data_IF_616893145601
#
_entry.id   IF_616893145601
#
_cell.length_a   1.000
_cell.length_b   1.000
_cell.length_c   1.000
_cell.angle_alpha   90.00
_cell.angle_beta   90.00
_cell.angle_gamma   90.00
#
_symmetry.space_group_name_H-M   'P 1'
#
loop_
_entity.id
_entity.type
_entity.pdbx_description
1 polymer ?
#
# COMPACT_ATOMS: atom_id res chain seq x y z
N UNK A 1 3.32 33.91 17.15
CA UNK A 1 2.11 35.78 17.97
C UNK A 1 1.42 34.95 19.05
N UNK A 2 1.94 36.76 20.13
CA UNK A 2 0.93 35.94 21.51
C UNK A 2 -0.54 35.70 21.18
N UNK A 3 -1.00 36.16 19.69
CA UNK A 3 -2.63 36.16 20.17
C UNK A 3 -3.15 34.63 20.09
N UNK A 4 -1.90 34.32 19.05
CA UNK A 4 -2.33 33.02 18.98
C UNK A 4 -2.01 31.61 19.94
N UNK A 5 -0.88 32.32 20.91
CA UNK A 5 -0.78 30.92 22.44
C UNK A 5 -1.78 30.87 23.20
N UNK A 6 -2.20 32.84 23.37
CA UNK A 6 -3.63 32.77 24.19
C UNK A 6 -4.77 32.21 23.64
N UNK A 7 -5.18 32.11 22.31
CA UNK A 7 -6.34 31.52 22.14
C UNK A 7 -6.09 30.26 22.38
N UNK A 8 -5.00 29.07 22.00
CA UNK A 8 -4.51 27.93 22.07
C UNK A 8 -4.92 27.98 24.00
N UNK A 9 -4.05 28.29 24.67
CA UNK A 9 -3.65 28.25 25.97
C UNK A 9 -5.58 28.39 26.61
N UNK A 10 -6.34 29.16 25.90
CA UNK A 10 -7.99 29.11 26.23
C UNK A 10 -8.60 27.94 26.33
N UNK A 11 -8.72 27.09 24.94
CA UNK A 11 -9.29 26.39 24.30
C UNK A 11 -8.66 25.21 25.40
N UNK A 12 -7.47 24.90 25.42
CA UNK A 12 -6.76 23.73 25.86
C UNK A 12 -6.44 24.28 27.78
N UNK A 13 -7.55 25.37 28.18
CA UNK A 13 -7.74 25.34 29.32
C UNK A 13 -6.21 25.61 30.52
N UNK A 14 -5.14 25.82 29.67
CA UNK A 14 -3.73 26.23 30.69
C UNK A 14 -3.24 27.55 30.05
N UNK A 15 -2.03 27.71 31.28
CA UNK A 15 -1.45 28.99 30.50
C UNK A 15 -0.82 28.77 29.21
N UNK A 16 -0.39 30.21 28.79
CA UNK A 16 0.62 30.24 27.19
C UNK A 16 1.95 29.63 27.85
N UNK A 17 2.67 29.65 29.35
CA UNK A 17 3.98 28.79 29.63
C UNK A 17 3.86 27.62 29.45
N UNK A 18 2.64 26.98 29.32
CA UNK A 18 2.24 25.35 29.79
C UNK A 18 2.43 24.63 28.01
N UNK A 19 2.44 25.58 26.86
CA UNK A 19 2.85 25.20 25.50
C UNK A 19 4.41 25.54 25.14
N UNK A 20 4.38 24.32 25.34
CA UNK A 20 6.22 24.27 25.00
C UNK A 20 6.70 24.06 23.95
N UNK A 21 5.73 23.55 22.76
CA UNK A 21 5.81 23.24 21.21
C UNK A 21 4.54 22.98 20.80
N UNK A 22 4.95 23.43 19.41
CA UNK A 22 3.14 22.98 18.75
C UNK A 22 3.37 22.73 17.30
N UNK A 23 3.21 21.86 16.62
CA UNK A 23 3.10 21.38 15.44
C UNK A 23 1.59 21.99 15.11
N UNK A 24 1.61 22.71 13.57
CA UNK A 24 0.20 22.70 13.42
C UNK A 24 0.02 22.87 11.92
N UNK A 25 -0.94 22.43 11.30
CA UNK A 25 -0.96 21.89 9.98
C UNK A 25 -2.50 22.61 9.59
N UNK A 26 -2.00 23.35 8.01
CA UNK A 26 -3.27 23.82 7.50
C UNK A 26 -4.14 22.60 7.00
N UNK A 27 -5.48 22.87 6.89
CA UNK A 27 -6.23 21.67 6.48
C UNK A 27 -7.09 22.69 5.82
N UNK A 28 -8.08 22.24 4.62
CA UNK A 28 -9.55 22.76 4.42
C UNK A 28 -10.74 21.91 5.19
N UNK A 29 -11.53 23.02 5.68
CA UNK A 29 -12.38 22.26 6.51
C UNK A 29 -13.52 22.28 5.93
N UNK A 30 -14.10 22.20 5.08
CA UNK A 30 -14.87 22.04 3.90
C UNK A 30 -15.11 20.69 3.90
N UNK A 31 -16.16 19.72 4.41
CA UNK A 31 -16.45 18.45 4.18
C UNK A 31 -15.92 17.67 2.70
N UNK A 32 -15.87 16.43 2.60
CA UNK A 32 -15.87 15.96 1.01
C UNK A 32 -16.84 15.86 0.69
N UNK A 33 -17.41 16.38 -1.02
CA UNK A 33 -18.72 16.33 -1.61
C UNK A 33 -18.70 15.05 -2.99
N UNK A 34 -19.84 14.51 -3.22
CA UNK A 34 -20.02 14.28 -4.32
C UNK A 34 -20.78 14.92 -5.35
N UNK A 35 -19.77 15.31 -6.70
CA UNK A 35 -20.40 16.14 -7.61
C UNK A 35 -20.72 15.61 -9.13
N UNK A 36 -20.60 16.18 -9.91
CA UNK A 36 -21.01 16.02 -11.10
C UNK A 36 -22.74 15.77 -11.56
N UNK A 37 -22.59 15.59 -12.77
CA UNK A 37 -24.38 15.32 -13.24
C UNK A 37 -24.99 14.32 -13.05
N UNK A 38 -24.01 12.79 -12.51
CA UNK A 38 -24.58 12.12 -12.35
C UNK A 38 -23.50 11.25 -11.37
N UNK A 39 -23.33 12.36 -10.31
CA UNK A 39 -22.75 11.85 -8.88
C UNK A 39 -21.41 11.06 -9.22
N UNK A 40 -21.03 11.47 -10.92
CA UNK A 40 -19.28 10.58 -11.03
C UNK A 40 -18.27 11.23 -10.08
N UNK A 41 -18.17 11.79 -9.57
CA UNK A 41 -17.18 13.01 -8.88
C UNK A 41 -16.90 12.53 -7.20
N UNK A 42 -15.91 12.76 -7.10
CA UNK A 42 -15.53 12.76 -6.01
C UNK A 42 -14.76 13.88 -5.51
N UNK A 43 -15.26 15.43 -4.49
CA UNK A 43 -14.14 16.37 -4.48
C UNK A 43 -13.80 16.03 -3.26
N UNK A 44 -12.88 16.08 -3.02
CA UNK A 44 -12.25 16.37 -0.89
C UNK A 44 -10.74 16.45 -1.40
N UNK A 45 -10.04 16.94 0.13
CA UNK A 45 -8.99 17.30 0.76
C UNK A 45 -8.23 16.03 0.14
N UNK A 46 -6.92 15.94 0.06
CA UNK A 46 -6.23 14.85 0.93
C UNK A 46 -7.05 13.28 0.08
N UNK A 47 -7.44 13.46 -0.71
CA UNK A 47 -7.58 12.46 -1.49
C UNK A 47 -6.42 11.66 -1.73
N UNK A 48 -5.40 12.47 -2.26
CA UNK A 48 -4.13 11.24 -1.98
C UNK A 48 -3.83 12.00 -0.73
N UNK A 49 -3.13 10.74 -0.08
CA UNK A 49 -3.34 9.51 -0.49
C UNK A 49 -4.45 9.05 0.19
N UNK A 50 -5.66 9.32 0.98
CA UNK A 50 -6.87 8.82 2.11
C UNK A 50 -7.56 7.57 0.99
N UNK A 51 -7.69 7.99 -0.21
CA UNK A 51 -8.23 7.19 -1.09
C UNK A 51 -7.70 5.51 -0.65
N UNK A 52 -5.91 5.03 -0.93
CA UNK A 52 -5.98 3.84 -1.24
C UNK A 52 -5.68 3.72 0.14
N UNK A 53 -5.58 4.28 0.95
CA UNK A 53 -6.00 4.09 2.28
C UNK A 53 -6.91 3.23 2.83
N UNK A 54 -8.30 3.91 3.15
CA UNK A 54 -9.58 3.40 2.64
C UNK A 54 -9.37 1.82 1.93
N UNK A 55 -8.95 2.03 0.83
CA UNK A 55 -9.31 0.83 -0.48
C UNK A 55 -8.51 -0.51 0.57
N UNK A 56 -7.52 0.03 0.65
CA UNK A 56 -6.26 -1.31 0.92
C UNK A 56 -6.79 -2.09 2.81
N UNK A 57 -7.37 -1.11 3.70
CA UNK A 57 -8.13 -1.66 4.81
C UNK A 57 -8.91 -2.75 4.39
N UNK A 58 -10.39 -1.93 3.72
CA UNK A 58 -11.33 -2.61 3.34
C UNK A 58 -11.20 -3.71 2.44
N UNK A 59 -10.07 -3.71 1.63
CA UNK A 59 -9.94 -4.90 1.04
C UNK A 59 -9.18 -6.28 2.22
N UNK A 60 -8.33 -5.86 2.88
CA UNK A 60 -8.01 -6.42 3.66
C UNK A 60 -8.99 -7.24 4.57
N UNK A 61 -10.05 -6.52 5.06
CA UNK A 61 -11.27 -6.86 5.85
C UNK A 61 -11.87 -7.97 4.96
N UNK A 62 -12.31 -7.25 3.52
CA UNK A 62 -13.25 -8.48 2.70
C UNK A 62 -11.93 -9.74 2.83
N UNK A 63 -10.96 -9.93 2.38
CA UNK A 63 -10.33 -10.75 2.12
C UNK A 63 -10.09 -12.00 3.40
N UNK A 64 -10.68 -11.50 4.89
CA UNK A 64 -10.31 -12.47 5.62
C UNK A 64 -11.37 -13.49 5.78
N UNK A 65 -12.18 -14.07 5.20
CA UNK A 65 -12.91 -15.19 4.73
C UNK A 65 -11.76 -16.51 3.93
N UNK A 66 -11.13 -15.82 3.05
CA UNK A 66 -9.78 -16.68 2.49
C UNK A 66 -8.60 -17.03 3.50
N UNK A 67 -8.20 -16.79 4.16
CA UNK A 67 -7.34 -16.11 5.62
C UNK A 67 -6.76 -17.82 5.26
N UNK A 68 -7.64 -18.65 5.68
CA UNK A 68 -7.62 -20.22 6.44
C UNK A 68 -6.65 -21.10 5.33
N UNK A 69 -6.59 -20.30 4.33
CA UNK A 69 -5.77 -21.15 3.23
C UNK A 69 -4.68 -20.55 2.40
N UNK A 70 -4.50 -19.37 3.23
CA UNK A 70 -3.40 -18.31 3.03
C UNK A 70 -2.04 -18.74 3.08
N UNK A 71 -1.13 -19.17 2.12
CA UNK A 71 0.16 -19.44 2.71
C UNK A 71 0.68 -18.25 2.99
N UNK A 72 0.51 -16.86 3.19
CA UNK A 72 1.31 -15.39 3.66
C UNK A 72 0.98 -14.86 4.42
N UNK A 73 1.40 -14.31 4.82
CA UNK A 73 0.97 -13.28 5.80
C UNK A 73 0.48 -11.59 5.24
N UNK A 74 -0.78 -11.41 5.06
CA UNK A 74 -1.31 -10.04 4.84
C UNK A 74 -1.00 -8.92 5.44
N UNK A 75 -0.88 -8.10 4.75
CA UNK A 75 -0.12 -6.58 5.84
C UNK A 75 -0.49 -5.45 5.66
N UNK A 76 -1.60 -4.79 5.41
CA UNK A 76 -1.58 -3.42 5.63
C UNK A 76 -0.52 -2.36 6.21
N UNK A 77 0.34 -1.46 5.53
CA UNK A 77 1.58 -0.35 6.62
C UNK A 77 0.51 0.69 5.78
N UNK A 78 -0.27 1.92 6.66
CA UNK A 78 -0.15 2.86 6.08
C UNK A 78 1.24 4.38 7.32
N UNK A 79 1.44 4.99 6.20
CA UNK A 79 2.90 5.86 6.68
C UNK A 79 2.09 7.26 6.53
N UNK A 80 3.43 7.80 7.59
CA UNK A 80 2.78 9.31 7.43
C UNK A 80 3.93 10.00 6.72
N UNK A 81 4.02 11.14 6.35
CA UNK A 81 5.09 12.07 6.19
C UNK A 81 5.86 11.74 4.31
N UNK A 82 4.61 11.01 3.88
CA UNK A 82 5.01 11.18 2.53
C UNK A 82 5.21 12.13 1.99
N UNK A 83 4.57 12.70 1.57
CA UNK A 83 5.32 14.37 1.02
C UNK A 83 6.13 14.95 0.98
N UNK A 84 6.52 15.19 2.79
CA UNK A 84 7.78 15.41 2.70
C UNK A 84 9.30 14.58 2.38
N UNK A 85 9.00 13.69 1.89
CA UNK A 85 9.74 12.29 1.28
C UNK A 85 10.50 11.21 2.25
N UNK A 86 9.36 10.96 3.43
CA UNK A 86 9.32 9.19 4.01
C UNK A 86 10.57 9.37 4.84
N UNK A 87 11.48 9.88 5.06
CA UNK A 87 12.78 9.80 5.47
C UNK A 87 12.43 10.14 7.06
N UNK A 88 11.19 10.22 7.81
CA UNK A 88 10.75 11.06 8.83
C UNK A 88 10.80 9.01 9.76
N UNK A 89 10.88 9.46 11.15
CA UNK A 89 10.17 8.02 12.21
C UNK A 89 9.18 7.79 11.38
N UNK A 90 7.81 8.41 11.11
CA UNK A 90 6.61 8.09 10.56
C UNK A 90 6.52 7.36 9.26
N UNK A 91 7.77 7.68 8.51
CA UNK A 91 8.03 7.66 6.74
C UNK A 91 8.75 6.44 6.50
N UNK A 92 7.81 5.83 5.60
CA UNK A 92 7.78 4.36 5.06
C UNK A 92 9.58 4.09 4.08
N UNK A 93 10.48 5.13 4.15
CA UNK A 93 11.52 5.13 4.67
C UNK A 93 12.43 4.89 6.11
N UNK A 94 11.53 4.95 6.99
CA UNK A 94 12.11 4.53 8.34
C UNK A 94 12.65 2.82 8.51
N UNK A 95 13.60 2.75 9.87
CA UNK A 95 13.60 1.41 9.70
C UNK A 95 12.40 1.04 10.51
N UNK A 96 11.64 1.39 10.60
CA UNK A 96 10.27 0.74 11.13
C UNK A 96 9.90 0.04 10.68
N UNK A 97 9.61 -0.60 9.60
CA UNK A 97 9.01 -1.43 8.56
C UNK A 97 10.01 -2.26 8.49
N UNK A 98 11.33 -2.25 8.40
CA UNK A 98 12.49 -3.42 8.21
C UNK A 98 12.35 -4.01 9.98
N UNK A 99 12.25 -3.56 11.25
CA UNK A 99 12.20 -3.61 12.28
C UNK A 99 10.71 -4.59 12.24
N UNK A 100 9.59 -4.19 12.12
CA UNK A 100 8.35 -4.92 12.21
C UNK A 100 8.25 -6.13 11.55
N UNK A 101 8.80 -6.20 10.76
CA UNK A 101 8.44 -7.43 9.73
C UNK A 101 9.70 -8.35 9.89
N UNK A 102 11.24 -8.22 10.70
CA UNK A 102 12.08 -8.92 11.12
C UNK A 102 11.28 -9.37 12.50
N UNK A 103 10.74 -8.39 13.57
CA UNK A 103 9.95 -9.57 14.74
C UNK A 103 8.86 -10.18 13.99
N UNK A 104 8.12 -9.76 13.51
CA UNK A 104 6.80 -10.88 12.83
C UNK A 104 7.40 -12.26 12.00
N UNK A 105 8.60 -12.25 11.43
CA UNK A 105 9.26 -13.14 11.12
C UNK A 105 9.95 -14.31 12.04
N UNK A 106 10.32 -13.55 13.42
CA UNK A 106 10.61 -13.91 14.04
C UNK A 106 9.83 -15.04 14.87
N UNK A 107 8.62 -14.29 15.29
CA UNK A 107 7.37 -14.18 16.33
C UNK A 107 6.94 -15.94 15.50
N UNK A 108 6.76 -16.03 13.67
CA UNK A 108 5.90 -16.62 13.59
C UNK A 108 6.90 -17.74 13.73
N UNK A 109 7.99 -18.15 13.22
CA UNK A 109 8.87 -18.98 13.22
C UNK A 109 8.84 -19.82 15.08
N UNK A 110 9.41 -18.66 15.72
CA UNK A 110 9.29 -19.63 17.29
C UNK A 110 7.21 -20.43 17.28
N UNK A 111 6.62 -19.61 17.09
CA UNK A 111 5.39 -20.37 17.32
C UNK A 111 4.89 -21.51 16.08
N UNK A 112 5.93 -21.52 15.24
CA UNK A 112 6.02 -23.32 14.33
C UNK A 112 6.56 -23.69 15.35
N UNK A 113 7.53 -23.86 15.37
CA UNK A 113 8.48 -24.88 16.40
C UNK A 113 7.60 -25.01 17.62
N UNK A 114 6.90 -24.31 18.48
CA UNK A 114 6.09 -24.62 19.40
C UNK A 114 4.90 -25.93 19.05
N UNK A 115 4.44 -25.26 17.93
CA UNK A 115 3.22 -26.32 17.62
C UNK A 115 3.79 -27.64 17.45
N UNK A 116 4.44 -27.56 16.55
CA UNK A 116 5.15 -29.15 16.42
C UNK A 116 6.05 -29.93 17.74
N UNK A 117 6.09 -29.27 18.28
CA UNK A 117 6.62 -30.04 19.49
C UNK A 117 5.63 -30.42 20.39
N UNK A 118 4.33 -29.46 20.22
CA UNK A 118 2.94 -29.76 20.92
C UNK A 118 2.46 -30.89 19.69
N UNK A 119 2.32 -30.75 18.90
CA UNK A 119 2.13 -32.14 17.80
C UNK A 119 2.37 -33.23 18.26
N UNK A 120 4.50 -33.42 18.13
CA UNK A 120 4.91 -34.25 18.73
C UNK A 120 4.57 -35.71 19.82
N UNK A 121 4.35 -34.75 20.65
CA UNK A 121 3.72 -35.00 22.09
C UNK A 121 2.23 -35.66 22.00
N UNK A 122 1.58 -35.73 20.76
CA UNK A 122 0.17 -36.45 21.07
C UNK A 122 -0.06 -37.59 20.28
N UNK A 123 0.90 -37.93 19.47
CA UNK A 123 1.28 -39.43 18.61
C UNK A 123 1.60 -39.56 17.61
N UNK A 124 2.24 -40.24 17.54
CA UNK A 124 3.46 -40.42 16.10
C UNK A 124 2.77 -40.41 14.29
N UNK A 125 3.21 -40.21 13.61
CA UNK A 125 3.01 -39.68 12.52
C UNK A 125 4.18 -39.21 11.70
N UNK A 126 4.95 -40.61 10.89
CA UNK A 126 6.56 -39.80 10.47
C UNK A 126 6.62 -38.90 9.35
N UNK A 127 5.59 -37.84 9.28
CA UNK A 127 5.68 -36.70 8.50
C UNK A 127 6.35 -35.32 8.60
N UNK A 128 6.33 -34.95 10.47
CA UNK A 128 7.00 -33.85 10.47
C UNK A 128 8.57 -33.96 10.37
N UNK A 129 8.93 -34.45 10.34
CA UNK A 129 10.50 -34.86 10.36
C UNK A 129 11.46 -33.86 8.90
N UNK A 130 10.14 -33.73 8.01
CA UNK A 130 10.75 -32.71 6.68
C UNK A 130 10.97 -31.27 6.89
N UNK A 131 10.00 -30.70 8.26
CA UNK A 131 10.09 -29.59 8.36
C UNK A 131 11.07 -29.02 9.48
N UNK A 132 11.62 -30.03 10.06
CA UNK A 132 12.02 -30.18 11.30
C UNK A 132 13.98 -29.79 11.21
N UNK A 133 14.72 -30.60 10.05
CA UNK A 133 15.56 -30.82 9.30
C UNK A 133 16.56 -29.31 9.20
N UNK A 134 16.18 -28.44 10.06
CA UNK A 134 17.39 -27.26 9.53
C UNK A 134 17.76 -26.72 11.12
N UNK A 135 19.15 -27.55 11.37
CA UNK A 135 19.99 -27.65 12.35
C UNK A 135 20.71 -25.81 12.25
N UNK A 136 20.91 -25.40 13.16
CA UNK A 136 21.14 -23.84 13.53
C UNK A 136 21.79 -23.17 12.23
N UNK A 137 21.53 -23.48 10.76
CA UNK A 137 22.11 -22.69 9.91
C UNK A 137 20.75 -22.28 9.25
N UNK A 138 19.46 -23.33 9.41
CA UNK A 138 18.45 -22.64 8.75
C UNK A 138 17.46 -21.62 9.61
N UNK A 139 17.58 -20.56 10.76
CA UNK A 139 17.73 -19.90 11.29
C UNK A 139 18.39 -18.94 11.24
N UNK A 140 19.35 -18.53 9.83
CA UNK A 140 20.33 -17.43 9.43
C UNK A 140 19.76 -16.83 7.96
N UNK A 141 19.50 -15.90 8.20
CA UNK A 141 18.79 -15.31 7.21
C UNK A 141 17.37 -15.29 7.22
N UNK A 142 16.59 -15.94 8.05
CA UNK A 142 15.11 -15.57 7.87
C UNK A 142 14.15 -14.78 7.71
N UNK A 143 14.80 -13.88 7.78
CA UNK A 143 14.58 -12.19 7.44
C UNK A 143 14.19 -12.40 5.74
N UNK A 144 15.49 -12.38 5.36
CA UNK A 144 15.88 -12.14 4.21
C UNK A 144 15.35 -13.01 3.14
N UNK A 145 15.01 -13.90 3.69
CA UNK A 145 14.54 -15.11 2.91
C UNK A 145 12.99 -14.77 2.86
N UNK A 146 12.19 -14.63 3.81
CA UNK A 146 10.69 -14.34 3.55
C UNK A 146 10.99 -12.91 3.15
N UNK A 147 11.46 -11.98 2.73
CA UNK A 147 11.32 -10.40 2.19
C UNK A 147 11.91 -11.23 0.28
N UNK A 148 12.25 -12.20 0.22
CA UNK A 148 12.85 -12.89 -1.14
C UNK A 148 11.42 -13.31 -1.49
N UNK A 149 10.89 -13.76 -0.74
CA UNK A 149 9.34 -14.08 -1.48
C UNK A 149 8.55 -13.40 -1.20
N UNK A 150 8.38 -12.43 -0.65
CA UNK A 150 6.82 -11.19 -0.35
C UNK A 150 6.84 -10.24 -1.50
N UNK A 151 5.86 -10.12 -1.70
CA UNK A 151 5.37 -8.85 -2.79
C UNK A 151 5.03 -7.59 -1.87
N UNK A 152 5.39 -6.54 -2.30
CA UNK A 152 5.01 -5.59 -1.77
C UNK A 152 3.59 -4.33 -3.24
N UNK A 153 2.60 -3.87 -2.86
CA UNK A 153 1.92 -3.41 -3.90
C UNK A 153 2.07 -2.14 -3.18
N UNK A 154 2.67 -1.03 -3.92
CA UNK A 154 2.52 0.47 -3.66
C UNK A 154 1.62 1.12 -3.82
N UNK A 155 0.19 1.73 -3.18
CA UNK A 155 -1.14 2.33 -3.54
C UNK A 155 -0.92 3.50 -2.93
N UNK A 156 -0.83 4.43 -4.38
CA UNK A 156 -1.03 5.89 -4.63
C UNK A 156 -1.25 6.66 -5.59
N UNK A 157 -1.74 7.73 -5.28
CA UNK A 157 -2.76 8.32 -6.49
C UNK A 157 -1.87 8.58 -7.57
N UNK A 158 -2.52 8.89 -8.64
CA UNK A 158 -2.19 9.25 -10.06
C UNK A 158 -2.66 10.26 -11.00
N UNK A 159 -2.20 11.03 -11.35
CA UNK A 159 -2.52 11.97 -12.16
C UNK A 159 -3.35 11.76 -13.23
N UNK A 160 -4.57 12.11 -13.07
CA UNK A 160 -5.78 11.90 -14.49
C UNK A 160 -5.20 12.58 -15.40
N UNK A 161 -5.11 12.14 -17.16
CA UNK A 161 -4.95 13.48 -17.99
C UNK A 161 -6.17 14.66 -17.70
N UNK A 162 -5.14 16.03 -17.58
CA UNK A 162 -5.90 17.18 -17.21
C UNK A 162 -6.64 17.86 -18.79
N UNK A 163 -8.10 17.81 -19.17
CA UNK A 163 -8.43 18.31 -19.99
C UNK A 163 -8.03 19.47 -20.87
N UNK A 164 -7.10 20.68 -20.02
CA UNK A 164 -6.82 21.86 -20.85
C UNK A 164 -5.31 21.77 -21.20
N UNK A 165 -4.62 20.15 -20.63
CA UNK A 165 -3.12 19.82 -20.60
C UNK A 165 -2.75 18.27 -21.01
N UNK A 166 -3.82 17.46 -22.27
CA UNK A 166 -3.47 16.14 -22.59
C UNK A 166 -1.98 15.98 -23.17
N UNK A 167 -1.37 17.11 -23.93
CA UNK A 167 0.08 16.88 -24.40
C UNK A 167 1.28 16.46 -22.97
N UNK A 168 0.80 16.82 -21.73
CA UNK A 168 1.36 16.47 -20.31
C UNK A 168 1.53 14.92 -20.64
N UNK A 169 0.69 14.21 -20.70
CA UNK A 169 0.90 12.72 -20.81
C UNK A 169 1.32 12.05 -22.45
N UNK A 170 2.04 10.72 -22.09
CA UNK A 170 2.36 10.23 -23.19
C UNK A 170 1.10 9.59 -24.24
N UNK A 171 1.03 9.69 -25.60
CA UNK A 171 -0.29 9.29 -26.16
C UNK A 171 -0.71 8.16 -26.13
N UNK A 172 -0.04 7.11 -25.46
CA UNK A 172 -0.11 5.79 -25.38
C UNK A 172 -0.93 5.52 -24.24
N UNK A 173 -0.27 6.16 -23.01
CA UNK A 173 -0.35 6.23 -21.41
C UNK A 173 -1.23 7.46 -21.08
N UNK A 174 -2.83 7.51 -21.13
CA UNK A 174 -3.23 8.21 -20.84
C UNK A 174 -4.30 7.70 -20.12
N UNK A 175 -3.67 8.29 -18.43
CA UNK A 175 -4.86 7.39 -17.56
C UNK A 175 -6.17 8.37 -17.23
N UNK A 176 -7.35 8.34 -17.56
CA UNK A 176 -8.99 9.11 -17.52
C UNK A 176 -9.56 8.26 -16.57
N UNK A 177 -10.69 9.01 -15.74
CA UNK A 177 -11.53 8.75 -15.18
C UNK A 177 -12.39 7.46 -15.11
N UNK A 178 -12.67 6.65 -14.90
CA UNK A 178 -13.76 5.89 -14.79
C UNK A 178 -13.02 4.52 -15.87
N UNK A 179 -11.80 4.50 -16.14
CA UNK A 179 -10.95 3.22 -16.59
C UNK A 179 -9.97 2.83 -15.58
N UNK A 180 -10.30 2.45 -14.67
CA UNK A 180 -9.44 1.57 -13.89
C UNK A 180 -8.43 2.04 -13.08
N UNK A 181 -7.66 1.32 -12.09
CA UNK A 181 -6.07 1.70 -12.07
C UNK A 181 -5.21 2.09 -12.16
N UNK A 182 -4.30 3.11 -12.23
CA UNK A 182 -3.17 3.24 -12.83
C UNK A 182 -2.04 2.78 -12.97
N UNK A 183 -1.42 1.56 -13.13
CA UNK A 183 -0.12 0.98 -12.87
C UNK A 183 0.98 2.05 -13.38
N UNK A 184 1.77 2.16 -12.13
CA UNK A 184 2.55 3.45 -12.78
C UNK A 184 4.09 2.80 -13.10
N UNK A 185 4.81 3.41 -14.49
CA UNK A 185 6.40 2.82 -14.71
C UNK A 185 6.89 3.98 -14.60
N UNK A 186 8.30 4.09 -14.82
CA UNK A 186 9.43 4.84 -15.11
C UNK A 186 10.40 4.53 -15.23
N UNK A 187 10.94 4.69 -16.84
CA UNK A 187 12.19 4.54 -17.24
C UNK A 187 13.12 4.11 -16.16
N UNK A 188 13.58 5.14 -15.72
CA UNK A 188 14.96 5.33 -14.37
C UNK A 188 14.39 4.05 -13.13
N UNK A 189 13.10 3.74 -13.08
CA UNK A 189 12.94 2.66 -11.65
C UNK A 189 12.60 3.31 -10.92
N UNK A 190 11.98 5.36 -10.85
CA UNK A 190 11.96 5.65 -9.86
C UNK A 190 10.79 4.98 -9.15
N UNK A 191 9.66 4.20 -9.35
CA UNK A 191 8.59 3.44 -9.31
C UNK A 191 9.35 2.06 -10.16
N UNK A 192 9.23 1.39 -8.58
CA UNK A 192 9.99 -0.15 -8.60
C UNK A 192 9.24 -1.00 -9.58
N UNK A 193 7.83 -0.53 -10.07
CA UNK A 193 7.55 -1.62 -11.30
C UNK A 193 8.60 -1.73 -12.45
N UNK A 194 8.54 -3.26 -12.77
CA UNK A 194 9.25 -3.87 -13.45
C UNK A 194 8.07 -4.23 -14.52
N UNK A 195 8.63 -5.60 -15.38
CA UNK A 195 8.06 -5.81 -16.27
C UNK A 195 7.41 -7.17 -15.67
N UNK A 196 7.80 -7.73 -14.91
CA UNK A 196 7.65 -9.14 -13.86
C UNK A 196 6.17 -8.31 -12.65
N UNK A 197 6.56 -7.41 -11.99
CA UNK A 197 5.81 -6.93 -11.15
C UNK A 197 4.49 -6.15 -11.63
N UNK A 198 4.47 -5.81 -12.89
CA UNK A 198 3.43 -5.16 -13.78
C UNK A 198 2.29 -6.67 -14.20
N UNK A 199 3.01 -7.52 -14.40
CA UNK A 199 2.57 -8.48 -14.90
C UNK A 199 1.65 -9.47 -14.19
N UNK A 200 2.21 -9.47 -12.90
CA UNK A 200 1.64 -9.93 -11.33
C UNK A 200 0.48 -9.21 -11.55
N UNK A 201 0.75 -8.00 -11.46
CA UNK A 201 -0.70 -6.92 -11.04
C UNK A 201 -1.92 -7.15 -12.35
N UNK A 202 -1.00 -6.98 -13.56
CA UNK A 202 -2.25 -7.19 -14.43
C UNK A 202 -3.00 -8.84 -14.48
N UNK A 203 -2.22 -9.44 -13.78
CA UNK A 203 -2.85 -10.98 -14.02
C UNK A 203 -4.07 -10.44 -12.57
N UNK A 204 -3.27 -10.32 -11.74
CA UNK A 204 -4.78 -10.00 -10.36
C UNK A 204 -5.68 -9.12 -10.85
N UNK A 205 -5.55 -8.02 -11.63
CA UNK A 205 -6.85 -7.24 -12.39
C UNK A 205 -7.60 -8.15 -12.97
N UNK A 206 -6.75 -9.36 -14.05
CA UNK A 206 -7.72 -9.85 -15.15
C UNK A 206 -8.73 -11.14 -14.30
N UNK A 207 -7.90 -11.61 -12.99
CA UNK A 207 -8.79 -12.41 -11.94
C UNK A 207 -9.96 -11.88 -11.58
N UNK A 208 -9.83 -10.71 -11.22
CA UNK A 208 -10.90 -9.44 -10.41
C UNK A 208 -11.90 -9.42 -11.08
N UNK A 209 -11.82 -9.38 -12.62
CA UNK A 209 -12.54 -8.31 -14.22
C UNK A 209 -12.02 -6.85 -13.80
N UNK A 210 -10.87 -6.21 -13.27
CA UNK A 210 -10.48 -4.92 -12.90
C UNK A 210 -10.10 -4.66 -14.45
N UNK A 211 -9.78 -3.57 -14.53
CA UNK A 211 -9.00 -2.26 -15.14
C UNK A 211 -7.87 -2.38 -15.05
N UNK A 212 -6.36 -2.31 -15.62
CA UNK A 212 -5.30 -1.39 -15.33
C UNK A 212 -4.93 -0.79 -16.45
N UNK A 213 -4.58 0.93 -16.08
CA UNK A 213 -4.20 1.83 -17.11
C UNK A 213 -2.47 1.77 -17.02
N UNK A 214 -2.04 1.45 -17.82
CA UNK A 214 -0.42 1.69 -17.69
C UNK A 214 0.00 2.98 -18.10
N UNK A 215 0.65 3.88 -17.13
CA UNK A 215 0.99 5.19 -17.19
C UNK A 215 2.56 5.31 -17.05
N UNK A 216 3.22 6.05 -17.95
CA UNK A 216 4.34 6.37 -17.65
C UNK A 216 4.79 7.50 -17.42
N UNK A 217 5.79 7.73 -16.64
CA UNK A 217 5.30 8.98 -15.96
C UNK A 217 7.47 9.40 -15.33
N UNK A 218 8.16 10.49 -16.14
CA UNK A 218 9.23 10.93 -15.31
C UNK A 218 8.72 11.63 -13.81
N UNK A 219 9.45 11.32 -12.84
CA UNK A 219 8.93 12.02 -11.62
C UNK A 219 8.66 11.48 -10.39
N UNK A 220 7.91 10.17 -10.10
CA UNK A 220 8.01 10.19 -8.94
C UNK A 220 8.54 8.70 -8.34
N UNK A 221 8.56 8.42 -6.70
CA UNK A 221 9.62 7.70 -6.26
C UNK A 221 8.63 6.94 -5.45
N UNK A 222 8.86 5.45 -5.31
CA UNK A 222 8.89 4.75 -5.05
C UNK A 222 8.95 4.79 -2.84
N UNK A 223 8.29 3.61 -2.48
CA UNK A 223 8.47 3.40 -0.87
C UNK A 223 9.76 2.61 -0.66
N UNK A 224 10.41 2.76 -0.34
CA UNK A 224 11.73 2.26 0.10
C UNK A 224 12.74 1.01 -0.48
N UNK A 225 13.91 0.98 -0.29
CA UNK A 225 14.41 -0.18 -0.80
C UNK A 225 14.75 -1.68 -0.38
N UNK A 226 14.07 -1.79 0.34
CA UNK A 226 13.59 -3.40 1.32
C UNK A 226 13.16 -3.97 0.20
N UNK A 227 12.42 -4.44 -0.21
CA UNK A 227 11.42 -4.89 -1.42
C UNK A 227 11.62 -4.55 -2.55
N UNK A 228 12.16 -3.76 -3.54
CA UNK A 228 12.15 -3.24 -4.70
C UNK A 228 12.32 -4.20 -5.65
N UNK A 229 12.79 -5.51 -5.26
CA UNK A 229 12.70 -6.55 -6.52
C UNK A 229 11.36 -7.19 -6.53
N UNK A 230 10.21 -6.55 -5.60
CA UNK A 230 8.94 -7.26 -6.24
C UNK A 230 8.29 -6.26 -5.89
N UNK A 231 7.78 -5.39 -6.30
CA UNK A 231 7.29 -4.00 -6.07
C UNK A 231 6.06 -3.55 -6.98
N UNK A 232 5.25 -3.32 -7.47
CA UNK A 232 4.08 -2.71 -7.62
C UNK A 232 3.43 -1.36 -7.52
N UNK A 233 3.61 -0.25 -8.30
CA UNK A 233 2.95 1.14 -7.77
C UNK A 233 1.43 1.10 -8.37
N UNK A 234 0.94 0.84 -8.02
CA UNK A 234 -0.74 1.54 -8.55
C UNK A 234 -1.62 2.06 -7.94
N UNK A 235 -2.48 3.28 -8.25
CA UNK A 235 -3.78 4.09 -7.53
C UNK A 235 -4.41 4.40 -8.79
N UNK A 236 -5.48 5.50 -8.10
CA UNK A 236 -6.43 5.93 -8.61
C UNK A 236 -6.33 7.03 -9.48
N UNK A 237 -6.96 7.63 -10.42
CA UNK A 237 -6.61 8.45 -11.16
C UNK A 237 -7.22 9.98 -10.54
N UNK A 238 -6.76 10.70 -10.50
CA UNK A 238 -7.01 11.73 -9.75
C UNK A 238 -6.71 13.39 -10.56
N UNK A 239 -7.43 14.89 -10.27
CA UNK A 239 -7.46 16.02 -10.61
C UNK A 239 -6.50 16.70 -9.41
N UNK A 240 -6.10 18.04 -9.60
CA UNK A 240 -5.32 18.78 -8.34
C UNK A 240 -5.65 18.35 -7.42
N UNK A 241 -4.22 17.23 -7.33
CA UNK A 241 -3.71 16.55 -6.83
C UNK A 241 -2.36 17.75 -5.41
N UNK A 242 -2.74 17.27 -4.38
CA UNK A 242 -2.28 18.54 -3.54
C UNK A 242 -2.87 19.77 -3.07
N UNK A 243 -3.64 20.12 -3.80
CA UNK A 243 -5.38 21.00 -3.72
C UNK A 243 -5.70 20.36 -2.63
N UNK A 244 -6.75 21.89 -2.46
CA UNK A 244 -7.42 22.03 -1.35
C UNK A 244 -9.25 21.16 -1.55
N UNK A 245 -9.26 20.71 -2.84
CA UNK A 245 -9.99 20.29 -3.25
C UNK A 245 -9.53 19.29 -4.45
N UNK A 246 -9.18 18.25 -4.07
CA UNK A 246 -8.79 17.05 -5.42
C UNK A 246 -9.75 16.85 -5.65
N UNK A 247 -10.09 15.94 -6.92
CA UNK A 247 -11.05 15.36 -7.74
C UNK A 247 -10.98 14.01 -8.22
N UNK A 248 -11.36 12.81 -7.75
CA UNK A 248 -11.35 11.83 -8.23
C UNK A 248 -12.91 11.11 -8.91
N UNK A 249 -13.15 9.68 -9.82
CA UNK A 249 -13.97 9.44 -9.66
C UNK A 249 -14.27 8.72 -8.56
N UNK A 250 -16.24 8.19 -8.39
CA UNK A 250 -16.88 7.21 -7.84
C UNK A 250 -16.41 6.12 -7.64
N UNK A 251 -16.81 5.54 -8.83
CA UNK A 251 -16.15 4.21 -9.50
C UNK A 251 -14.42 3.75 -9.15
N UNK A 252 -13.86 4.42 -9.15
CA UNK A 252 -12.74 4.11 -8.86
C UNK A 252 -12.18 3.68 -7.27
N UNK A 253 -12.84 4.12 -6.34
CA UNK A 253 -13.31 3.25 -4.75
C UNK A 253 -13.70 1.86 -5.34
N UNK A 254 -14.78 1.38 -5.48
CA UNK A 254 -14.82 -0.06 -5.63
C UNK A 254 -13.93 -0.91 -6.83
N UNK A 255 -13.31 -0.36 -7.54
CA UNK A 255 -12.55 -0.85 -8.70
C UNK A 255 -11.31 -0.78 -7.57
N UNK A 256 -10.95 -0.31 -6.56
CA UNK A 256 -9.41 -0.21 -5.74
C UNK A 256 -9.72 -1.36 -4.97
N UNK A 257 -10.95 -1.21 -4.14
CA UNK A 257 -11.35 -2.27 -3.00
C UNK A 257 -11.44 -4.01 -3.73
N UNK A 258 -11.84 -3.81 -4.55
CA UNK A 258 -12.07 -5.18 -5.75
C UNK A 258 -10.55 -5.72 -6.39
N UNK A 259 -9.87 -5.15 -6.95
CA UNK A 259 -8.31 -4.94 -6.75
C UNK A 259 -7.37 -5.35 -5.56
N UNK A 260 -7.09 -4.78 -5.10
CA UNK A 260 -6.48 -5.26 -3.45
C UNK A 260 -7.12 -6.05 -2.95
N UNK A 261 -8.75 -6.93 -2.93
CA UNK A 261 -8.71 -7.62 -2.21
C UNK A 261 -8.56 -8.84 -3.16
N UNK A 262 -8.46 -9.03 -4.84
CA UNK A 262 -7.87 -10.07 -5.29
C UNK A 262 -6.20 -10.25 -5.12
N UNK A 263 -5.79 -9.04 -5.00
CA UNK A 263 -4.36 -9.23 -4.30
C UNK A 263 -4.13 -9.92 -3.50
N UNK A 264 -4.73 -9.95 -2.21
CA UNK A 264 -4.84 -10.60 -1.21
C UNK A 264 -5.18 -12.12 -1.70
N UNK A 265 -5.96 -12.25 -2.21
CA UNK A 265 -6.66 -13.89 -2.39
C UNK A 265 -6.26 -14.78 -3.01
N UNK A 266 -5.32 -13.86 -4.50
CA UNK A 266 -4.79 -14.64 -5.83
C UNK A 266 -3.51 -14.32 -5.84
N UNK A 267 -2.44 -13.75 -4.84
CA UNK A 267 -1.05 -13.50 -5.39
C UNK A 267 -0.02 -15.22 -5.18
N UNK A 268 -0.83 -15.72 -3.72
CA UNK A 268 -0.14 -17.05 -3.98
C UNK A 268 -0.41 -17.89 -5.28
N UNK A 269 -1.43 -17.89 -5.36
CA UNK A 269 -2.12 -18.89 -6.81
C UNK A 269 -0.77 -18.16 -7.96
N UNK A 270 -1.14 -16.98 -7.84
CA UNK A 270 -0.79 -16.27 -9.08
C UNK A 270 0.98 -16.40 -9.29
N UNK A 271 1.91 -16.26 -7.91
CA UNK A 271 3.19 -16.85 -8.23
C UNK A 271 3.55 -17.83 -8.45
N UNK A 272 2.59 -19.32 -7.71
CA UNK A 272 2.73 -20.81 -8.20
C UNK A 272 2.85 -21.00 -9.74
N UNK A 273 2.00 -20.46 -10.02
CA UNK A 273 1.88 -20.52 -11.31
C UNK A 273 3.05 -19.44 -12.59
N UNK A 274 3.95 -18.77 -11.76
CA UNK A 274 4.71 -18.44 -12.53
C UNK A 274 5.96 -19.09 -12.29
N UNK A 275 6.21 -19.54 -11.13
CA UNK A 275 7.88 -20.38 -10.70
C UNK A 275 7.57 -21.79 -11.75
N UNK A 276 7.04 -22.14 -12.11
CA UNK A 276 5.97 -23.69 -13.08
C UNK A 276 6.85 -23.43 -14.66
N UNK A 277 7.49 -22.44 -14.86
CA UNK A 277 8.32 -21.99 -16.28
C UNK A 277 9.64 -21.44 -15.56
#
# INVERSE_FOLDING_TARGET
>A
PAGLLRLLAAEFQCTPSDLVELELYLADTQPAKIGGLHEEFIHAPRLDNQFNAYASIRALVNSLPSLKEEPFVRVVCLYDHEEIGSGSLQGAKSIYTECLFRRVTEALAVGAVEATESASNVGGGADAANYAGGGMGSERCLFERTMARSFLLSADQSHAVHPSWPEKHEPGHKPGFHQGLVLKHHCSQNYATNGLTSAIVKEVARRTNEFVVRQDQPGGRTIGPIMASHLGDIGGAQLAMHSCREMTCTSSVGQAITLFTGFFEQLANILSSFVAI
#
